data_IF_075597749185
#
_entry.id   IF_075597749185
#
_cell.length_a   1.000
_cell.length_b   1.000
_cell.length_c   1.000
_cell.angle_alpha   90.00
_cell.angle_beta   90.00
_cell.angle_gamma   90.00
#
_symmetry.space_group_name_H-M   'P 1'
#
loop_
_entity.id
_entity.type
_entity.pdbx_description
1 polymer ?
#
# COMPACT_ATOMS: atom_id res chain seq x y z
N UNK A 1 -2.07 -20.41 -3.22
CA UNK A 1 -1.71 -20.40 -2.10
C UNK A 1 -1.20 -19.17 -1.94
N UNK A 2 -2.52 -17.92 -1.07
CA UNK A 2 -2.24 -16.65 -1.28
C UNK A 2 -2.37 -16.43 0.56
N UNK A 3 -1.27 -15.76 1.33
CA UNK A 3 -0.85 -15.66 1.96
C UNK A 3 -0.91 -14.07 1.89
N UNK A 4 -2.00 -13.06 2.72
CA UNK A 4 -1.72 -11.77 2.96
C UNK A 4 -1.18 -11.09 3.72
N UNK A 5 -0.02 -10.18 2.63
CA UNK A 5 1.18 -9.82 3.66
C UNK A 5 0.43 -8.01 3.67
N UNK A 6 0.65 -7.62 4.47
CA UNK A 6 0.72 -5.82 4.93
C UNK A 6 1.93 -5.56 5.42
N UNK A 7 2.37 -4.21 5.14
CA UNK A 7 3.61 -3.71 5.85
C UNK A 7 3.14 -2.50 5.94
N UNK A 8 3.62 -1.51 7.25
CA UNK A 8 3.15 -0.25 7.48
C UNK A 8 4.42 0.41 7.47
N UNK A 9 4.85 1.59 6.93
CA UNK A 9 6.03 2.68 7.27
C UNK A 9 5.42 3.73 7.57
N UNK A 10 6.27 4.11 8.67
CA UNK A 10 5.95 5.70 9.38
C UNK A 10 6.95 6.55 8.88
N UNK A 11 6.38 7.42 8.09
CA UNK A 11 6.98 8.45 7.25
C UNK A 11 7.33 9.85 8.25
N UNK A 12 7.14 9.75 9.23
CA UNK A 12 7.61 10.93 10.21
C UNK A 12 8.32 10.62 10.85
N UNK A 13 8.70 9.41 11.03
CA UNK A 13 9.79 9.21 12.16
C UNK A 13 9.45 8.75 13.86
N UNK A 14 8.31 8.92 13.66
CA UNK A 14 7.97 8.39 15.69
C UNK A 14 8.45 7.30 15.89
N UNK A 15 9.37 7.12 16.46
CA UNK A 15 10.06 6.49 17.45
C UNK A 15 8.89 5.88 18.48
N UNK A 16 8.51 4.30 17.81
CA UNK A 16 7.53 3.59 19.11
C UNK A 16 8.34 3.73 20.22
N UNK A 17 7.93 3.88 21.32
CA UNK A 17 8.83 3.62 22.78
C UNK A 17 9.15 2.06 22.73
N UNK A 18 10.26 1.94 23.41
CA UNK A 18 10.72 0.20 23.16
C UNK A 18 10.72 0.04 24.31
N UNK A 19 9.53 -0.24 25.13
CA UNK A 19 9.36 -1.25 26.01
C UNK A 19 8.91 -2.21 26.33
N UNK A 20 9.86 -3.43 26.34
CA UNK A 20 9.48 -4.72 26.95
C UNK A 20 8.10 -6.05 25.92
N UNK A 21 7.66 -6.34 24.92
CA UNK A 21 7.63 -7.87 24.82
C UNK A 21 8.17 -7.77 23.46
N UNK A 22 8.47 -8.62 22.57
CA UNK A 22 9.10 -8.77 21.21
C UNK A 22 8.10 -9.27 20.80
N UNK A 23 6.72 -8.62 20.44
CA UNK A 23 5.91 -8.76 19.65
C UNK A 23 6.12 -9.12 18.43
N UNK A 24 5.59 -10.31 17.24
CA UNK A 24 5.60 -10.57 16.36
C UNK A 24 5.66 -9.38 15.33
N UNK A 25 6.77 -9.14 14.54
CA UNK A 25 7.12 -7.88 13.54
C UNK A 25 6.41 -8.74 11.98
N UNK A 26 6.01 -9.94 12.52
CA UNK A 26 5.66 -10.39 11.48
C UNK A 26 4.17 -11.89 11.68
N UNK A 27 3.56 -11.83 10.71
CA UNK A 27 2.37 -12.30 11.05
C UNK A 27 2.37 -13.65 10.06
N UNK A 28 1.50 -15.09 10.25
CA UNK A 28 1.19 -15.28 9.04
C UNK A 28 -0.36 -16.72 9.60
N UNK A 29 -0.81 -16.55 8.37
CA UNK A 29 -2.35 -17.89 8.98
C UNK A 29 -2.49 -18.29 7.58
N UNK A 30 -2.92 -19.58 8.30
CA UNK A 30 -3.87 -20.33 6.58
C UNK A 30 -4.92 -20.25 6.40
N UNK A 31 -5.29 -19.70 5.14
CA UNK A 31 -6.19 -18.71 4.84
C UNK A 31 -7.64 -20.00 5.12
N UNK A 32 -8.83 -19.33 5.55
CA UNK A 32 -10.18 -20.14 5.80
C UNK A 32 -10.95 -20.19 4.53
N UNK A 33 -10.94 -19.32 3.49
CA UNK A 33 -11.58 -19.55 2.61
C UNK A 33 -12.69 -17.57 2.96
N UNK A 34 -12.46 -17.08 4.27
CA UNK A 34 -12.92 -15.98 4.35
C UNK A 34 -11.83 -15.31 4.72
N UNK A 35 -11.67 -14.13 3.75
CA UNK A 35 -10.43 -13.27 3.38
C UNK A 35 -11.08 -12.08 4.73
N UNK A 36 -11.97 -11.71 5.36
CA UNK A 36 -12.34 -10.80 5.61
C UNK A 36 -12.01 -11.41 7.24
N UNK A 37 -12.58 -12.58 7.40
CA UNK A 37 -11.89 -13.05 9.00
C UNK A 37 -10.56 -13.40 9.21
N UNK A 38 -10.05 -13.28 8.11
CA UNK A 38 -8.55 -14.01 7.77
C UNK A 38 -7.42 -12.91 8.30
N UNK A 39 -8.31 -11.62 7.82
CA UNK A 39 -7.46 -10.14 7.62
C UNK A 39 -7.47 -9.89 9.18
N UNK A 40 -8.55 -10.02 9.57
CA UNK A 40 -9.08 -9.24 10.89
C UNK A 40 -8.03 -10.06 11.99
N UNK A 41 -8.50 -11.12 12.19
CA UNK A 41 -7.66 -12.28 12.84
C UNK A 41 -6.00 -12.21 12.81
N UNK A 42 -5.72 -11.60 11.42
CA UNK A 42 -4.16 -11.66 11.04
C UNK A 42 -3.56 -10.11 11.93
N UNK A 43 -4.49 -9.05 11.72
CA UNK A 43 -4.37 -7.69 12.63
C UNK A 43 -4.50 -8.09 13.77
N UNK A 44 -5.42 -8.88 14.26
CA UNK A 44 -5.22 -8.96 15.53
C UNK A 44 -4.27 -9.40 16.64
N UNK A 45 -3.41 -10.66 16.31
CA UNK A 45 -2.57 -11.34 16.00
C UNK A 45 -1.12 -10.45 16.28
N UNK A 46 -1.53 -9.61 14.97
CA UNK A 46 -0.33 -8.32 15.42
C UNK A 46 -0.43 -7.24 16.18
N UNK A 47 -1.01 -7.05 17.36
CA UNK A 47 -1.83 -6.49 17.87
C UNK A 47 -2.86 -5.52 18.00
N UNK A 48 -3.21 -5.76 17.02
CA UNK A 48 -4.97 -4.78 16.52
C UNK A 48 -4.12 -3.43 16.12
N UNK A 49 -5.41 -3.08 14.65
CA UNK A 49 -5.18 -1.92 14.26
C UNK A 49 -4.39 -0.74 14.65
N UNK A 50 -5.37 0.06 15.82
CA UNK A 50 -4.83 0.68 16.72
C UNK A 50 -3.11 1.08 17.21
N UNK A 51 -2.23 -0.21 16.82
CA UNK A 51 -0.67 -0.26 17.36
C UNK A 51 -0.45 0.76 15.77
N UNK A 52 -0.90 0.30 14.55
CA UNK A 52 -0.50 0.91 13.54
C UNK A 52 -0.97 2.12 12.89
N UNK A 53 -2.25 2.59 13.07
CA UNK A 53 -2.89 3.90 13.09
C UNK A 53 -3.12 4.40 13.91
N UNK A 54 -2.71 5.41 14.76
CA UNK A 54 -3.26 6.57 15.30
C UNK A 54 -4.58 7.43 14.96
N UNK A 55 -5.41 8.17 15.56
CA UNK A 55 -6.84 8.60 15.51
C UNK A 55 -6.22 9.81 14.54
N UNK A 56 -5.28 10.49 14.91
CA UNK A 56 -5.41 11.43 14.58
C UNK A 56 -4.41 11.89 13.04
N UNK A 57 -3.84 10.49 12.71
CA UNK A 57 -2.87 10.08 11.69
C UNK A 57 -3.93 10.02 10.40
N UNK A 58 -3.03 10.71 9.33
CA UNK A 58 -3.29 10.19 7.85
C UNK A 58 -2.93 8.87 7.17
N UNK A 59 -3.88 8.15 6.48
CA UNK A 59 -3.17 7.02 6.04
C UNK A 59 -3.18 6.47 4.54
N UNK A 60 -2.12 6.58 4.08
CA UNK A 60 -2.14 6.18 2.20
C UNK A 60 -2.19 4.48 2.31
N UNK A 61 -3.31 3.81 1.80
CA UNK A 61 -3.22 2.60 1.69
C UNK A 61 -2.55 2.61 -0.17
N UNK A 62 -2.13 1.68 -0.13
CA UNK A 62 -0.83 1.48 -1.22
C UNK A 62 -0.73 0.11 -1.78
N UNK A 63 -2.01 -0.22 -3.01
CA UNK A 63 -2.29 -1.83 -3.32
C UNK A 63 -1.24 -1.88 -4.60
N UNK A 64 -1.38 -2.72 -4.65
CA UNK A 64 -0.51 -3.39 -6.53
C UNK A 64 -1.40 -2.80 -7.50
N UNK A 65 -1.31 -2.04 -8.41
CA UNK A 65 -2.23 -1.65 -9.52
C UNK A 65 -1.38 -1.38 -10.66
N UNK A 66 -0.87 -2.47 -11.03
CA UNK A 66 0.12 -2.22 -12.48
C UNK A 66 -0.55 -2.09 -13.53
N UNK A 67 -1.83 -2.85 -13.57
CA UNK A 67 -2.47 -3.07 -14.93
C UNK A 67 -3.95 -3.21 -14.59
N UNK A 68 -5.01 -3.09 -15.62
CA UNK A 68 -6.55 -3.17 -15.61
C UNK A 68 -6.71 -4.72 -15.28
N UNK A 69 -6.16 -5.41 -14.55
CA UNK A 69 -6.76 -7.00 -14.73
C UNK A 69 -7.11 -6.80 -13.63
N UNK A 70 -8.02 -8.24 -13.04
CA UNK A 70 -8.63 -8.26 -11.40
C UNK A 70 -7.37 -9.40 -11.07
N UNK A 71 -7.59 -9.12 -9.64
CA UNK A 71 -6.69 -9.98 -8.91
C UNK A 71 -7.11 -11.70 -9.84
N UNK A 72 -5.56 -12.31 -9.69
CA UNK A 72 -4.17 -11.80 -9.05
C UNK A 72 -3.30 -10.99 -9.63
N UNK A 73 -3.87 -10.78 -10.37
CA UNK A 73 -2.63 -9.86 -11.30
C UNK A 73 -2.42 -7.94 -10.41
N UNK A 74 -3.41 -8.05 -9.99
CA UNK A 74 -3.19 -6.97 -8.98
C UNK A 74 -4.08 -7.43 -7.50
N UNK A 75 -3.47 -6.28 -6.47
CA UNK A 75 -4.68 -6.42 -4.88
C UNK A 75 -6.04 -7.11 -4.90
N UNK A 76 -6.39 -7.84 -4.28
CA UNK A 76 -7.72 -8.21 -4.24
C UNK A 76 -8.56 -7.22 -3.70
N UNK A 77 -9.82 -6.63 -4.14
CA UNK A 77 -10.48 -5.72 -3.59
C UNK A 77 -11.08 -5.63 -2.52
N UNK A 78 -11.16 -7.45 -2.58
CA UNK A 78 -11.92 -7.72 -0.93
C UNK A 78 -10.67 -7.84 0.21
N UNK A 79 -9.35 -7.62 0.21
CA UNK A 79 -8.31 -7.05 0.98
C UNK A 79 -7.95 -5.69 0.85
N UNK A 80 -8.53 -4.80 0.28
CA UNK A 80 -8.32 -3.56 -0.33
C UNK A 80 -9.48 -3.10 0.81
N UNK A 81 -10.74 -3.26 0.65
CA UNK A 81 -11.78 -3.06 1.20
C UNK A 81 -12.02 -3.34 2.70
N UNK A 82 -11.30 -4.58 3.22
CA UNK A 82 -11.15 -4.88 4.72
C UNK A 82 -10.28 -4.19 4.73
N UNK A 83 -8.90 -3.53 4.64
CA UNK A 83 -7.75 -3.07 5.69
C UNK A 83 -8.89 -1.23 5.20
N UNK A 84 -9.22 -0.92 4.51
CA UNK A 84 -10.24 0.39 4.33
C UNK A 84 -10.65 0.47 5.97
N UNK A 85 -11.75 -0.49 5.84
CA UNK A 85 -12.48 -0.72 7.08
C UNK A 85 -11.76 -0.92 8.33
N UNK A 86 -10.75 -1.70 8.36
CA UNK A 86 -10.09 -1.42 9.65
C UNK A 86 -9.26 -0.23 9.90
N UNK A 87 -8.86 0.63 9.46
CA UNK A 87 -8.67 1.53 9.51
C UNK A 87 -9.18 2.92 9.72
N UNK A 88 -10.56 2.85 9.01
CA UNK A 88 -11.98 3.74 9.53
C UNK A 88 -12.49 3.22 10.73
N UNK A 89 -11.76 2.39 11.57
CA UNK A 89 -12.05 2.40 13.03
C UNK A 89 -11.59 3.23 13.70
N UNK A 90 -10.44 3.36 13.22
CA UNK A 90 -8.98 4.50 13.49
C UNK A 90 -8.98 6.23 13.24
N UNK A 91 -9.42 6.28 12.05
CA UNK A 91 -9.60 7.85 11.53
C UNK A 91 -10.02 7.47 10.16
N UNK A 92 -11.19 8.94 9.69
CA UNK A 92 -11.25 8.46 8.12
C UNK A 92 -10.66 9.38 7.65
N UNK A 93 -9.08 9.93 7.91
CA UNK A 93 -7.94 10.72 6.96
C UNK A 93 -7.73 9.73 6.39
N UNK A 94 -8.25 8.91 5.41
CA UNK A 94 -7.39 7.94 4.25
C UNK A 94 -7.47 8.10 3.13
N UNK A 95 -6.57 7.93 2.07
CA UNK A 95 -6.81 7.49 0.92
C UNK A 95 -6.40 6.37 -0.42
N UNK A 96 -6.53 5.73 -1.25
CA UNK A 96 -6.17 4.69 -1.84
C UNK A 96 -5.22 5.67 -2.86
N UNK A 97 -4.02 5.26 -3.38
CA UNK A 97 -3.43 5.73 -4.92
C UNK A 97 -2.54 4.96 -4.95
N UNK A 98 -2.36 4.76 -6.38
CA UNK A 98 -1.03 4.14 -6.59
C UNK A 98 -0.77 4.78 -8.40
N UNK A 99 0.16 4.28 -8.95
CA UNK A 99 0.28 4.75 -10.39
C UNK A 99 0.51 3.49 -11.60
N UNK A 100 0.05 3.18 -12.46
CA UNK A 100 -0.01 2.01 -13.15
C UNK A 100 1.52 1.63 -13.33
N UNK A 101 1.79 0.81 -14.09
CA UNK A 101 3.00 0.42 -15.33
C UNK A 101 2.91 0.97 -16.32
N UNK A 102 3.77 1.39 -17.02
CA UNK A 102 4.20 1.84 -18.05
C UNK A 102 3.50 1.62 -19.10
N UNK A 103 3.28 0.19 -19.44
CA UNK A 103 2.77 -0.81 -20.77
C UNK A 103 0.61 -0.59 -20.10
N UNK A 104 0.60 -0.24 -19.23
CA UNK A 104 -0.78 0.04 -19.10
C UNK A 104 -1.36 1.50 -18.22
N UNK A 105 -0.81 2.09 -18.85
CA UNK A 105 -0.98 3.77 -18.63
C UNK A 105 -1.91 4.15 -19.64
N UNK A 106 -2.90 5.52 -19.23
CA UNK A 106 -2.91 6.09 -18.23
C UNK A 106 -3.29 4.93 -16.69
N UNK A 107 -3.00 5.75 -16.17
CA UNK A 107 -3.78 5.18 -14.76
C UNK A 107 -5.00 5.00 -14.36
N UNK A 108 -5.51 5.68 -14.41
CA UNK A 108 -6.84 5.75 -14.50
C UNK A 108 -8.17 4.73 -15.17
N UNK A 109 -7.43 3.63 -16.34
CA UNK A 109 -7.58 2.96 -16.85
C UNK A 109 -7.39 1.89 -16.01
N UNK A 110 -6.15 1.53 -15.56
CA UNK A 110 -5.61 0.72 -14.67
C UNK A 110 -7.00 0.36 -13.38
N UNK A 111 -7.19 1.38 -12.61
CA UNK A 111 -7.75 1.81 -11.62
C UNK A 111 -9.46 1.16 -11.92
N UNK A 112 -9.62 1.74 -13.09
CA UNK A 112 -11.15 1.31 -13.61
C UNK A 112 -10.84 -0.49 -14.27
N UNK A 113 -10.26 -0.80 -14.48
CA UNK A 113 -10.29 -2.24 -15.61
C UNK A 113 -10.22 -2.88 -14.03
N UNK A 114 -9.29 -2.84 -12.75
CA UNK A 114 -9.25 -3.46 -11.84
C UNK A 114 -10.44 -3.19 -11.07
N UNK A 115 -11.56 -2.64 -11.32
CA UNK A 115 -12.57 -2.43 -10.23
C UNK A 115 -12.43 -1.26 -8.81
N UNK A 116 -10.66 -0.80 -9.25
CA UNK A 116 -10.50 0.20 -7.75
C UNK A 116 -11.46 1.60 -8.11
N UNK A 117 -11.64 2.38 -8.60
CA UNK A 117 -12.29 3.40 -9.16
C UNK A 117 -14.00 2.60 -8.81
N UNK A 118 -14.64 2.17 -8.75
CA UNK A 118 -16.29 1.81 -8.02
C UNK A 118 -16.40 1.42 -6.69
N UNK A 119 -15.04 0.41 -6.71
CA UNK A 119 -14.94 0.41 -5.02
C UNK A 119 -13.99 1.74 -4.14
N UNK A 120 -13.28 2.44 -4.80
CA UNK A 120 -13.26 3.87 -3.94
C UNK A 120 -14.16 4.26 -3.55
N UNK A 121 -15.11 4.18 -4.72
CA UNK A 121 -16.25 5.31 -4.71
C UNK A 121 -17.55 4.90 -3.86
N UNK A 122 -17.49 3.21 -4.05
CA UNK A 122 -18.75 2.91 -2.40
C UNK A 122 -18.39 3.06 -1.56
N UNK A 123 -17.20 2.73 -1.28
CA UNK A 123 -16.02 3.41 0.11
C UNK A 123 -16.94 4.90 0.37
N UNK A 124 -16.41 5.90 -0.41
CA UNK A 124 -16.53 7.10 -0.28
C UNK A 124 -15.20 7.63 0.06
N UNK A 125 -13.43 6.51 -0.41
CA UNK A 125 -12.36 7.08 -0.22
C UNK A 125 -12.22 8.12 -1.25
N UNK A 126 -11.30 8.80 -1.14
CA UNK A 126 -10.21 9.17 -2.36
C UNK A 126 -9.68 8.70 -2.61
N UNK A 127 -9.20 8.79 -4.24
CA UNK A 127 -8.81 7.38 -4.91
C UNK A 127 -7.33 8.63 -6.14
N UNK A 128 -5.92 8.69 -4.97
CA UNK A 128 -4.95 9.11 -6.07
C UNK A 128 -4.31 8.80 -7.26
N UNK A 129 -4.42 9.23 -8.46
CA UNK A 129 -3.75 8.84 -9.32
C UNK A 129 -2.20 9.25 -9.21
N UNK A 130 -1.38 9.02 -8.96
CA UNK A 130 -0.14 9.55 -8.32
C UNK A 130 0.80 10.08 -10.01
N UNK A 131 0.27 9.57 -11.10
CA UNK A 131 0.43 10.56 -12.71
C UNK A 131 -0.11 11.88 -12.68
N UNK A 132 -1.03 12.17 -11.63
CA UNK A 132 -2.11 13.14 -12.32
C UNK A 132 -1.23 14.51 -10.92
N UNK A 133 -0.20 14.13 -10.31
CA UNK A 133 0.31 14.83 -9.43
C UNK A 133 2.42 15.45 -9.65
N UNK A 134 2.57 16.22 -9.22
CA UNK A 134 3.91 16.68 -9.11
C UNK A 134 4.90 15.21 -8.58
N UNK A 135 5.70 15.68 -9.28
CA UNK A 135 7.23 14.58 -8.57
C UNK A 135 8.39 15.46 -7.93
N UNK A 136 8.16 15.54 -6.59
CA UNK A 136 9.26 15.64 -5.70
C UNK A 136 10.24 15.40 -5.90
N UNK A 137 11.39 15.97 -6.10
CA UNK A 137 13.36 15.62 -5.69
C UNK A 137 13.60 15.00 -4.07
N UNK A 138 14.18 14.13 -4.03
CA UNK A 138 13.98 13.58 -2.59
C UNK A 138 15.64 13.04 -2.63
N UNK A 139 16.54 13.60 -1.56
CA UNK A 139 17.99 13.19 -1.54
C UNK A 139 17.82 12.01 -0.30
N UNK A 140 18.68 10.98 -0.18
CA UNK A 140 18.66 9.64 0.84
C UNK A 140 20.26 10.14 1.26
N UNK A 141 20.36 11.06 1.91
CA UNK A 141 21.79 11.03 2.28
C UNK A 141 22.54 9.45 2.90
N UNK A 142 21.75 8.73 3.52
CA UNK A 142 22.24 7.52 3.90
C UNK A 142 22.21 6.37 2.70
N UNK A 143 22.10 6.65 1.29
CA UNK A 143 21.54 5.57 0.67
C UNK A 143 23.01 5.42 -0.16
N UNK A 144 23.73 3.88 -0.54
CA UNK A 144 24.81 4.18 -0.81
C UNK A 144 24.77 4.23 -2.52
N UNK A 145 23.43 3.85 -2.95
CA UNK A 145 23.34 4.10 -4.57
C UNK A 145 21.98 4.60 -4.93
N UNK A 146 21.38 5.33 -5.96
CA UNK A 146 19.95 6.10 -5.68
C UNK A 146 20.31 7.04 -5.00
N UNK A 147 21.07 7.78 -4.49
CA UNK A 147 20.96 9.14 -3.81
C UNK A 147 19.87 10.15 -3.71
N UNK A 148 19.29 10.39 -5.19
CA UNK A 148 18.49 11.41 -5.20
C UNK A 148 17.13 10.41 -5.87
N UNK A 149 15.96 10.37 -5.66
CA UNK A 149 14.86 9.79 -6.67
C UNK A 149 13.52 10.70 -6.54
N UNK A 150 13.52 10.90 -7.35
CA UNK A 150 11.64 11.68 -7.97
C UNK A 150 10.10 10.85 -7.37
N UNK A 151 10.02 11.61 -6.47
CA UNK A 151 8.60 10.80 -5.93
C UNK A 151 7.20 11.81 -5.65
N UNK A 152 6.23 11.14 -6.01
CA UNK A 152 5.03 11.97 -6.42
C UNK A 152 4.90 12.49 -4.78
N UNK A 153 4.13 13.98 -4.95
CA UNK A 153 4.54 14.97 -3.92
C UNK A 153 3.40 14.42 -3.02
N UNK A 154 2.32 13.66 -2.80
CA UNK A 154 1.10 13.34 -2.07
C UNK A 154 1.89 12.85 -0.90
N UNK A 155 2.84 11.99 -1.16
CA UNK A 155 3.44 11.19 0.56
C UNK A 155 3.48 11.92 1.24
N UNK A 156 3.82 13.43 1.05
CA UNK A 156 4.02 14.70 2.01
C UNK A 156 2.87 14.77 2.88
N UNK A 157 1.41 14.49 2.57
CA UNK A 157 0.51 14.23 3.19
C UNK A 157 -0.05 13.14 3.85
N UNK A 158 0.53 12.24 4.20
CA UNK A 158 0.17 10.96 5.20
C UNK A 158 1.67 10.66 6.08
N UNK A 159 1.07 10.46 7.23
CA UNK A 159 1.60 9.92 7.98
C UNK A 159 2.04 8.49 8.16
N UNK A 160 0.98 7.47 7.45
CA UNK A 160 1.50 5.96 7.33
C UNK A 160 0.92 5.85 6.04
N UNK A 161 1.57 4.77 5.81
CA UNK A 161 1.56 4.00 4.15
C UNK A 161 1.44 2.65 4.72
N UNK A 162 0.48 2.26 4.02
CA UNK A 162 -0.16 0.57 4.50
C UNK A 162 0.10 0.17 2.72
N UNK A 163 0.86 -0.64 2.81
CA UNK A 163 1.30 -1.72 1.59
C UNK A 163 0.15 -2.45 1.82
N UNK A 164 -0.34 -2.87 0.50
CA UNK A 164 -1.02 -4.49 -0.22
C UNK A 164 0.18 -5.00 -1.20
N UNK A 165 0.74 -5.39 -1.30
CA UNK A 165 1.22 -5.88 -2.17
C UNK A 165 0.75 -7.64 -2.99
N UNK A 166 0.45 -8.04 -4.02
CA UNK A 166 0.29 -9.11 -4.50
C UNK A 166 1.97 -9.98 -4.65
N UNK A 167 1.99 -11.35 -3.82
CA UNK A 167 3.15 -12.26 -3.92
C UNK A 167 2.93 -13.07 -5.68
N UNK A 168 3.32 -12.33 -6.63
CA UNK A 168 4.05 -12.75 -7.78
C UNK A 168 5.10 -13.04 -8.46
N UNK A 169 5.53 -14.00 -9.36
CA UNK A 169 6.31 -13.92 -10.05
C UNK A 169 6.29 -12.82 -11.04
N UNK A 170 7.80 -12.43 -11.67
CA UNK A 170 7.66 -10.89 -12.17
C UNK A 170 9.01 -11.08 -13.15
N UNK A 171 9.01 -10.76 -14.81
CA UNK A 171 9.87 -11.04 -15.28
C UNK A 171 11.09 -10.38 -14.83
N UNK A 172 11.10 -9.27 -14.59
CA UNK A 172 12.29 -8.01 -14.16
C UNK A 172 12.36 -8.27 -12.74
N UNK A 173 11.67 -9.10 -12.01
CA UNK A 173 12.14 -8.87 -10.23
C UNK A 173 12.06 -10.54 -9.85
N UNK A 174 11.91 -11.20 -10.64
CA UNK A 174 11.92 -12.55 -10.11
C UNK A 174 11.10 -12.80 -9.17
N UNK A 175 10.29 -11.81 -7.74
CA UNK A 175 9.24 -12.07 -7.20
C UNK A 175 8.72 -10.42 -6.91
N UNK A 176 7.38 -10.20 -7.33
CA UNK A 176 7.42 -9.14 -6.76
C UNK A 176 6.24 -8.93 -5.10
N UNK A 177 7.29 -7.91 -4.29
CA UNK A 177 7.01 -8.22 -2.66
C UNK A 177 6.26 -6.76 -2.27
N UNK A 178 6.56 -6.13 -1.09
CA UNK A 178 6.44 -5.02 -0.48
C UNK A 178 7.14 -3.53 -1.19
N UNK A 179 8.86 -4.29 -1.76
CA UNK A 179 9.48 -2.88 -1.91
C UNK A 179 9.37 -2.67 -3.53
N UNK A 180 8.85 -3.55 -3.81
CA UNK A 180 8.22 -3.21 -5.85
C UNK A 180 7.52 -2.86 -6.05
N UNK A 181 6.38 -2.34 -4.81
CA UNK A 181 5.15 -1.61 -4.29
C UNK A 181 5.81 -0.18 -4.63
N UNK A 182 6.79 0.21 -4.21
CA UNK A 182 7.57 1.44 -4.19
C UNK A 182 7.86 2.19 -5.57
N UNK A 183 7.55 1.20 -6.39
CA UNK A 183 8.04 1.63 -7.71
C UNK A 183 6.67 2.67 -8.52
N UNK A 184 5.56 2.52 -7.96
CA UNK A 184 4.27 3.26 -8.27
C UNK A 184 4.62 4.41 -7.84
N UNK A 185 5.39 5.17 -6.99
CA UNK A 185 5.64 6.14 -6.21
C UNK A 185 6.48 7.16 -7.09
N UNK A 186 7.04 5.93 -7.85
CA UNK A 186 8.62 7.12 -9.18
C UNK A 186 7.61 7.50 -10.09
N UNK A 187 8.15 8.52 -10.78
CA UNK A 187 7.74 8.63 -11.99
C UNK A 187 8.49 7.90 -13.16
N UNK A 188 7.56 7.36 -14.69
CA UNK A 188 8.02 6.06 -15.83
C UNK A 188 9.48 6.47 -15.86
N UNK A 189 9.68 7.65 -16.36
CA UNK A 189 11.31 8.32 -16.38
C UNK A 189 12.66 7.63 -15.20
N UNK A 190 11.74 7.33 -13.95
CA UNK A 190 12.85 6.59 -13.17
C UNK A 190 12.87 5.49 -13.07
N UNK A 191 12.16 4.54 -13.46
CA UNK A 191 12.19 3.08 -13.32
C UNK A 191 12.91 2.43 -13.84
N UNK A 192 14.39 3.15 -14.01
CA UNK A 192 15.49 2.31 -15.39
C UNK A 192 16.21 1.26 -14.68
#
# INVERSE_FOLDING_TARGET
>A
MDAGYAHVLDTRGHTFAAEATMQPTVEKLFSTGDIVSDIRNLVERLGGIRKFVLPSESVLIKPACNSPFAFPATTSLDVIRTVVSLVRTQTDRLAIGDSSGFIHKPTRDAFTGMGLTALAREMGVPLLDFDEHEWKSRSAPRARRLTQVHITEKLDQFDRIIYLPTMRTHAWARITMALKLGMGFLPVKDRK
#
